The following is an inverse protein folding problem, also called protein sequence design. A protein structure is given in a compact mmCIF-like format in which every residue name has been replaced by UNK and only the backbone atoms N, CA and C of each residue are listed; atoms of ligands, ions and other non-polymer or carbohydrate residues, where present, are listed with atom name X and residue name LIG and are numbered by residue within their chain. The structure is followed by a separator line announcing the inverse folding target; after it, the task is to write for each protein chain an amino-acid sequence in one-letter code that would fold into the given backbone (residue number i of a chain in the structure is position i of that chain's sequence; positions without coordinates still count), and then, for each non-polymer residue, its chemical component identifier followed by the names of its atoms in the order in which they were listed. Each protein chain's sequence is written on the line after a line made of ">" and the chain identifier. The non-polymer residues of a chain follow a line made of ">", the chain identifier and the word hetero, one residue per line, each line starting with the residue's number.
data_IF_119747266526
#
_entry.id   IF_119747266526
#
_cell.length_a   1.000
_cell.length_b   1.000
_cell.length_c   1.000
_cell.angle_alpha   90.00
_cell.angle_beta   90.00
_cell.angle_gamma   90.00
#
_symmetry.space_group_name_H-M   'P 1'
#
loop_
_entity.id
_entity.type
_entity.pdbx_description
1 polymer ?
#
# COMPACT_ATOMS: atom_id res chain seq x y z
N UNK A 1 9.23 -3.90 -10.94
CA UNK A 1 8.51 -2.45 -11.72
C UNK A 1 7.27 -2.32 -10.78
N UNK A 2 7.36 -1.32 -9.83
CA UNK A 2 6.54 -0.86 -9.37
C UNK A 2 5.26 0.09 -10.10
N UNK A 3 3.84 -0.62 -9.76
CA UNK A 3 2.83 -0.15 -9.92
C UNK A 3 1.55 -0.07 -9.30
N UNK A 4 1.11 1.01 -9.57
CA UNK A 4 -0.18 1.17 -9.03
C UNK A 4 -1.34 0.26 -9.18
N UNK A 5 -2.21 0.02 -7.96
CA UNK A 5 -3.21 -0.82 -7.57
C UNK A 5 -4.43 0.10 -7.84
N UNK A 6 -5.70 -0.32 -8.74
CA UNK A 6 -6.25 0.49 -9.04
C UNK A 6 -8.08 -0.33 -8.47
N UNK A 7 -8.12 -1.78 -8.53
CA UNK A 7 -9.11 -2.52 -7.85
C UNK A 7 -8.85 -3.07 -6.71
N UNK A 8 -9.98 -3.52 -5.35
CA UNK A 8 -9.90 -4.45 -4.77
C UNK A 8 -9.25 -5.91 -4.98
N UNK A 9 -10.12 -6.16 -6.59
CA UNK A 9 -9.78 -7.62 -7.53
C UNK A 9 -8.14 -7.97 -7.44
N UNK A 10 -7.65 -6.82 -7.60
CA UNK A 10 -5.91 -6.30 -8.21
C UNK A 10 -5.41 -6.88 -6.87
N UNK A 11 -5.73 -5.92 -5.94
CA UNK A 11 -5.10 -6.27 -4.84
C UNK A 11 -5.28 -8.11 -3.98
N UNK A 12 -6.41 -8.34 -4.08
CA UNK A 12 -6.40 -9.63 -4.14
C UNK A 12 -6.40 -10.46 -4.38
N UNK A 13 -5.74 -10.37 -5.59
CA UNK A 13 -5.01 -11.81 -6.82
C UNK A 13 -3.25 -11.39 -6.52
N UNK A 14 -2.94 -10.27 -5.24
CA UNK A 14 -1.51 -10.38 -5.22
C UNK A 14 -1.26 -10.89 -3.74
N UNK A 15 -2.62 -10.70 -2.85
CA UNK A 15 -2.34 -12.12 -1.77
C UNK A 15 -1.49 -13.00 -1.83
N UNK A 16 -1.47 -14.23 -2.91
CA UNK A 16 -0.99 -15.40 -3.06
C UNK A 16 0.76 -15.49 -3.58
N UNK A 17 0.82 -14.06 -3.87
CA UNK A 17 2.12 -13.48 -4.99
C UNK A 17 3.12 -12.93 -3.23
N UNK A 18 4.33 -13.65 -3.36
CA UNK A 18 5.49 -12.55 -2.86
C UNK A 18 5.88 -11.46 -3.16
N UNK A 19 5.37 -10.13 -2.43
CA UNK A 19 5.77 -9.06 -2.55
C UNK A 19 5.19 -7.99 -1.19
N UNK A 20 5.23 -6.69 -2.07
CA UNK A 20 5.38 -5.68 -1.49
C UNK A 20 3.83 -4.49 -1.43
N UNK A 21 3.63 -4.15 -1.25
CA UNK A 21 2.41 -3.33 -1.50
C UNK A 21 2.74 -2.10 -0.41
N UNK A 22 2.97 -0.53 -1.02
CA UNK A 22 2.75 0.40 -0.22
C UNK A 22 1.03 1.18 -0.31
N UNK A 23 1.12 1.59 0.88
CA UNK A 23 -0.56 1.61 1.17
C UNK A 23 -0.37 3.05 1.64
N UNK A 24 -1.02 4.34 0.85
CA UNK A 24 -0.81 5.69 0.78
C UNK A 24 -2.31 5.68 1.52
N UNK A 25 -2.39 6.60 2.97
CA UNK A 25 -2.62 7.68 3.27
C UNK A 25 -3.03 9.34 3.42
N UNK A 26 -3.94 9.54 2.15
CA UNK A 26 -3.93 11.39 1.76
C UNK A 26 -4.33 11.76 3.40
N UNK A 27 -5.04 11.22 3.57
CA UNK A 27 -5.63 12.08 5.10
C UNK A 27 -4.79 12.56 5.97
N UNK A 28 -4.20 11.53 6.43
CA UNK A 28 -3.13 11.36 7.31
C UNK A 28 -1.89 11.94 7.26
N UNK A 29 -1.54 12.02 5.99
CA UNK A 29 0.08 12.12 5.20
C UNK A 29 0.72 11.33 5.60
N UNK A 30 0.38 9.83 5.52
CA UNK A 30 1.19 8.35 6.10
C UNK A 30 1.08 7.96 4.96
N UNK A 31 2.75 6.90 4.76
CA UNK A 31 2.59 5.59 3.62
C UNK A 31 3.07 4.30 4.47
N UNK A 32 2.24 3.52 4.34
CA UNK A 32 2.94 2.33 5.05
C UNK A 32 3.16 1.40 3.97
N UNK A 33 4.44 0.61 4.48
CA UNK A 33 4.37 -0.49 3.67
C UNK A 33 4.33 -1.84 4.30
N UNK A 34 3.87 -3.09 3.32
CA UNK A 34 3.09 -4.06 4.03
C UNK A 34 3.97 -5.10 3.06
N UNK A 35 3.97 -6.32 3.41
CA UNK A 35 3.95 -7.42 2.83
C UNK A 35 2.16 -7.92 1.68
N UNK A 36 2.62 -8.11 0.75
CA UNK A 36 1.58 -8.61 0.40
C UNK A 36 0.09 -9.73 0.97
N UNK A 37 0.87 -10.75 1.66
CA UNK A 37 0.39 -12.05 2.36
C UNK A 37 -0.09 -11.42 3.93
N UNK A 38 -0.13 -9.44 3.73
CA UNK A 38 -0.62 -9.22 5.57
C UNK A 38 -1.88 -9.06 5.63
N UNK A 39 -2.79 -9.44 6.59
CA UNK A 39 -4.06 -9.02 6.53
C UNK A 39 -4.61 -7.72 6.64
N UNK A 40 -4.10 -6.99 6.83
CA UNK A 40 -4.71 -5.53 5.76
C UNK A 40 -4.32 -5.66 4.54
N UNK A 41 -3.56 -6.07 3.88
CA UNK A 41 -3.69 -5.91 2.24
C UNK A 41 -5.07 -7.16 1.75
N UNK A 42 -5.83 -7.20 2.46
CA UNK A 42 -7.03 -8.31 2.35
C UNK A 42 -8.78 -7.69 2.51
N UNK A 43 -8.57 -7.00 0.91
CA UNK A 43 -10.00 -5.73 1.28
C UNK A 43 -11.09 -6.62 1.54
N UNK A 44 -11.28 -7.64 1.89
CA UNK A 44 -12.45 -8.41 2.40
C UNK A 44 -12.95 -8.45 3.38
N UNK A 45 -11.24 -7.79 4.44
CA UNK A 45 -11.31 -7.76 6.05
C UNK A 45 -11.76 -6.47 5.89
N UNK A 46 -12.70 -6.24 7.44
CA UNK A 46 -13.50 -4.92 7.68
C UNK A 46 -12.59 -3.99 8.07
N UNK A 47 -11.27 -4.01 8.36
CA UNK A 47 -9.18 -3.19 8.60
C UNK A 47 -8.77 -2.95 7.19
N UNK A 48 -9.43 -3.82 6.13
CA UNK A 48 -8.25 -4.24 4.70
C UNK A 48 -8.24 -2.60 3.92
N UNK A 49 -7.48 -2.83 3.52
CA UNK A 49 -7.42 -1.54 2.39
C UNK A 49 -8.53 -1.86 1.19
N UNK A 50 -9.37 -1.23 0.96
CA UNK A 50 -10.75 -0.84 0.30
C UNK A 50 -10.02 0.49 -0.87
N UNK A 51 -9.17 -0.43 -1.91
CA UNK A 51 -8.72 0.57 -3.43
C UNK A 51 -9.23 0.84 -4.02
N UNK A 52 -10.62 0.44 -4.49
CA UNK A 52 -11.93 1.82 -4.90
C UNK A 52 -12.46 2.31 -3.95
N UNK A 53 -12.36 2.24 -2.51
CA UNK A 53 -13.34 3.29 -1.91
C UNK A 53 -12.35 4.74 -1.78
N UNK A 54 -10.82 4.22 -1.77
CA UNK A 54 -9.43 4.88 -1.53
C UNK A 54 -9.60 6.24 -2.97
N UNK A 55 -9.71 5.43 -4.20
CA UNK A 55 -9.60 6.05 -5.30
C UNK A 55 -10.80 6.87 -5.15
N UNK A 56 -12.26 6.56 -5.18
CA UNK A 56 -13.47 6.98 -5.42
C UNK A 56 -13.28 8.39 -3.99
N UNK A 57 -13.19 8.58 -3.24
CA UNK A 57 -12.94 9.55 -1.99
C UNK A 57 -12.02 10.15 -1.93
N UNK A 58 -10.81 9.65 -3.01
CA UNK A 58 -9.07 10.54 -2.87
C UNK A 58 -8.74 10.23 -1.68
N UNK A 59 -8.68 9.33 -0.50
CA UNK A 59 -8.08 9.44 0.71
C UNK A 59 -6.81 8.48 0.60
N UNK A 60 -6.67 8.34 -0.73
CA UNK A 60 -5.32 7.40 -0.69
C UNK A 60 -5.03 6.96 -1.75
N UNK A 61 -3.85 6.26 -2.24
CA UNK A 61 -3.44 4.96 -2.92
C UNK A 61 -2.87 4.16 -2.88
N UNK A 62 -2.87 3.06 -3.52
CA UNK A 62 -2.11 1.65 -3.23
C UNK A 62 -1.09 1.37 -4.61
N UNK A 63 0.49 1.06 -4.06
CA UNK A 63 1.03 0.62 -5.34
C UNK A 63 1.46 -0.84 -4.88
N UNK A 64 2.18 -1.81 -5.38
CA UNK A 64 2.70 -2.82 -5.38
C UNK A 64 4.42 -2.93 -6.54
N UNK A 65 4.98 -4.04 -5.85
CA UNK A 65 6.49 -4.55 -6.66
C UNK A 65 6.65 -5.67 -5.91
N UNK A 66 6.95 -6.32 -6.51
CA UNK A 66 7.70 -7.76 -5.88
C UNK A 66 8.93 -7.53 -5.43
N UNK A 67 9.40 -6.31 -5.76
CA UNK A 67 10.96 -6.06 -5.15
C UNK A 67 10.60 -4.56 -3.48
N UNK A 68 11.07 -4.84 -2.46
CA UNK A 68 10.95 -4.24 -1.33
C UNK A 68 11.59 -3.19 -1.69
N UNK A 69 12.69 -2.93 -2.21
CA UNK A 69 13.25 -1.79 -2.47
C UNK A 69 13.10 -0.90 -3.63
N UNK A 70 12.28 -1.30 -4.14
CA UNK A 70 11.41 -0.36 -5.57
C UNK A 70 10.33 0.11 -4.42
N UNK A 71 9.52 -0.37 -3.97
CA UNK A 71 8.20 -0.01 -2.94
C UNK A 71 9.43 0.87 -1.81
N UNK A 72 10.23 0.87 -1.47
CA UNK A 72 11.15 2.08 -0.59
C UNK A 72 11.50 3.22 -1.32
N UNK A 73 11.88 2.87 -2.98
CA UNK A 73 12.01 4.38 -3.46
C UNK A 73 11.28 4.78 -3.66
N UNK A 74 9.83 4.42 -4.70
CA UNK A 74 8.58 5.21 -4.22
C UNK A 74 8.11 5.68 -3.20
N UNK A 75 8.35 5.08 -2.13
CA UNK A 75 7.94 5.38 -1.03
C UNK A 75 8.50 6.87 -0.28
N UNK A 76 10.15 6.66 -0.29
CA UNK A 76 11.10 7.63 -0.20
C UNK A 76 10.97 9.05 -1.28
N UNK A 77 10.45 8.51 -2.27
CA UNK A 77 10.10 9.38 -3.13
C UNK A 77 8.33 10.64 -3.13
N UNK A 78 7.63 9.99 -2.33
CA UNK A 78 6.54 10.36 -1.98
C UNK A 78 6.89 11.23 -0.41
N UNK A 79 7.80 10.78 0.13
CA UNK A 79 8.32 11.55 1.26
C UNK A 79 8.83 12.71 1.24
N UNK A 80 9.51 13.19 0.11
CA UNK A 80 10.60 13.69 -0.64
C UNK A 80 9.46 14.51 -0.96
N UNK A 81 8.90 14.38 -1.97
CA UNK A 81 8.33 15.49 -2.78
C UNK A 81 6.77 15.55 -2.30
N UNK A 82 6.23 14.89 -1.40
CA UNK A 82 4.62 15.46 -1.42
C UNK A 82 4.74 15.54 0.23
N UNK A 83 5.71 15.09 0.96
CA UNK A 83 5.80 15.61 2.62
C UNK A 83 4.96 14.57 3.13
N UNK A 84 4.74 13.24 2.68
CA UNK A 84 4.34 11.77 3.59
C UNK A 84 5.27 11.97 4.97
N UNK A 85 4.98 10.74 5.87
CA UNK A 85 5.58 10.25 6.44
C UNK A 85 5.70 8.93 6.46
N UNK A 86 6.83 8.42 6.01
CA UNK A 86 7.33 7.30 6.12
C UNK A 86 6.46 6.08 7.62
N UNK A 87 5.86 5.01 7.54
CA UNK A 87 5.59 4.49 8.93
C UNK A 87 5.53 2.89 8.30
N UNK A 88 6.37 1.70 9.31
CA UNK A 88 6.30 0.73 8.97
C UNK A 88 4.68 0.00 9.43
N UNK A 89 4.25 -1.11 8.69
CA UNK A 89 3.50 -1.38 9.33
C UNK A 89 3.84 -2.79 10.61
N UNK A 90 3.46 -2.69 11.86
CA UNK A 90 3.23 -3.31 12.84
C UNK A 90 2.64 -4.88 12.99
N UNK A 91 2.37 -5.01 12.02
CA UNK A 91 1.83 -6.32 11.59
C UNK A 91 3.11 -7.02 10.96
N UNK A 92 3.55 -6.84 9.53
CA UNK A 92 4.44 -7.28 8.96
C UNK A 92 5.90 -6.94 9.55
N UNK A 93 6.17 -6.00 10.64
CA UNK A 93 7.63 -5.89 11.17
C UNK A 93 6.83 -5.21 12.74
N UNK A 94 6.68 -6.30 13.43
CA UNK A 94 5.95 -5.67 14.89
C UNK A 94 7.11 -5.17 15.47
#
# INVERSE_FOLDING_TARGET
>A
MIKEIKTDRELLLLRSKDGYTLNIDSINYVIKLHLTSCRVCNPNRRFGIKVENKIENKTGETWYSDKKGEAEAKATEMVRNRGYRYSSCKICNP
#
